data_IF_257123861760
#
_entry.id   IF_257123861760
#
_cell.length_a   1.000
_cell.length_b   1.000
_cell.length_c   1.000
_cell.angle_alpha   90.00
_cell.angle_beta   90.00
_cell.angle_gamma   90.00
#
_symmetry.space_group_name_H-M   'P 1'
#
loop_
_entity.id
_entity.type
_entity.pdbx_description
1 polymer ?
#
# COMPACT_ATOMS: atom_id res chain seq x y z
N UNK A 1 -0.06 -3.11 -2.36
CA UNK A 1 -1.09 -1.79 -2.69
C UNK A 1 -2.44 -1.98 -2.83
N UNK A 2 -3.44 -1.71 -1.66
CA UNK A 2 -4.84 -1.85 -1.86
C UNK A 2 -5.62 -0.67 -1.92
N UNK A 3 -7.00 -0.17 -2.44
CA UNK A 3 -7.93 0.59 -2.02
C UNK A 3 -9.17 0.66 -2.84
N UNK A 4 -9.86 1.31 -2.88
CA UNK A 4 -11.20 1.78 -3.71
C UNK A 4 -10.61 2.41 -4.93
N UNK A 5 -11.16 1.72 -6.17
CA UNK A 5 -10.81 2.42 -7.76
C UNK A 5 -11.07 4.44 -7.28
N UNK A 6 -10.08 4.47 -8.00
CA UNK A 6 -9.80 6.15 -8.43
C UNK A 6 -9.35 6.69 -6.83
N UNK A 7 -8.80 5.84 -6.03
CA UNK A 7 -8.64 5.99 -4.63
C UNK A 7 -6.41 6.79 -4.87
N UNK A 8 -6.17 6.58 -6.13
CA UNK A 8 -4.52 7.13 -6.49
C UNK A 8 -3.72 6.19 -6.65
N UNK A 9 -4.19 4.86 -6.54
CA UNK A 9 -2.96 3.60 -6.44
C UNK A 9 -1.53 3.74 -7.25
N UNK A 10 -2.12 3.14 -8.75
CA UNK A 10 -1.21 3.41 -9.71
C UNK A 10 -0.37 4.73 -9.43
N UNK A 11 -1.02 5.68 -9.60
CA UNK A 11 -0.61 7.24 -9.62
C UNK A 11 0.52 7.17 -8.43
N UNK A 12 0.40 7.05 -7.33
CA UNK A 12 1.79 6.72 -6.12
C UNK A 12 2.74 5.63 -6.80
N UNK A 13 2.45 4.50 -7.23
CA UNK A 13 3.51 3.52 -7.64
C UNK A 13 4.29 4.66 -8.40
N UNK A 14 3.68 4.84 -9.63
CA UNK A 14 4.65 5.81 -11.08
C UNK A 14 4.98 6.73 -10.39
N UNK A 15 4.52 7.74 -9.34
CA UNK A 15 5.17 8.61 -8.57
C UNK A 15 6.84 8.13 -7.57
N UNK A 16 6.63 6.79 -7.60
CA UNK A 16 7.55 6.28 -6.82
C UNK A 16 8.60 6.09 -8.07
N UNK A 17 8.20 5.47 -8.84
CA UNK A 17 9.00 4.63 -10.25
C UNK A 17 9.97 5.79 -11.25
N UNK A 18 9.09 7.13 -11.23
CA UNK A 18 9.14 7.67 -12.01
C UNK A 18 9.66 9.62 -11.88
N UNK A 19 9.63 9.95 -10.11
CA UNK A 19 9.48 10.74 -9.34
C UNK A 19 8.16 11.95 -10.94
N UNK A 20 7.49 11.33 -11.33
CA UNK A 20 6.77 12.00 -12.15
C UNK A 20 5.63 11.63 -12.21
N UNK A 21 4.22 12.65 -12.81
CA UNK A 21 2.74 12.51 -12.39
C UNK A 21 2.91 11.50 -13.86
N UNK A 22 2.33 10.29 -14.18
CA UNK A 22 1.72 9.72 -15.01
C UNK A 22 0.52 9.37 -15.43
N UNK A 23 -0.71 10.13 -16.56
CA UNK A 23 -1.56 9.91 -16.57
C UNK A 23 -2.42 8.66 -16.47
N UNK A 24 -3.11 8.23 -15.35
CA UNK A 24 -3.21 6.65 -15.36
C UNK A 24 -4.63 6.02 -15.69
N UNK A 25 -4.65 5.79 -16.46
CA UNK A 25 -6.55 4.88 -16.68
C UNK A 25 -6.77 3.85 -15.49
N UNK A 26 -8.38 3.04 -15.52
CA UNK A 26 -8.69 2.73 -13.81
C UNK A 26 -7.71 0.95 -14.74
N UNK A 27 -7.28 0.65 -13.66
CA UNK A 27 -6.57 -0.54 -13.60
C UNK A 27 -7.56 -1.85 -13.57
N UNK A 28 -7.15 -2.31 -14.84
CA UNK A 28 -7.91 -4.03 -14.73
C UNK A 28 -6.89 -4.67 -14.08
N UNK A 29 -7.22 -6.08 -13.45
CA UNK A 29 -6.49 -7.09 -13.26
C UNK A 29 -5.15 -6.30 -11.71
N UNK A 30 -3.76 -6.39 -11.87
CA UNK A 30 -2.85 -6.18 -10.96
C UNK A 30 -1.70 -5.59 -11.82
N UNK A 31 -0.85 -5.13 -11.49
CA UNK A 31 0.76 -4.58 -11.91
C UNK A 31 1.94 -4.81 -10.61
N UNK A 32 3.11 -4.95 -10.95
CA UNK A 32 4.08 -6.22 -10.31
C UNK A 32 5.27 -4.54 -10.57
N UNK A 33 5.69 -4.03 -9.06
CA UNK A 33 6.55 -3.34 -9.90
C UNK A 33 8.07 -3.37 -9.14
N UNK A 34 9.08 -3.05 -8.94
CA UNK A 34 10.49 -2.93 -8.13
C UNK A 34 10.84 -1.48 -8.12
N UNK A 35 10.28 -0.71 -6.05
CA UNK A 35 10.45 0.41 -6.40
C UNK A 35 11.64 0.45 -4.89
N UNK A 36 12.94 1.15 -5.58
CA UNK A 36 14.34 1.05 -5.38
C UNK A 36 14.43 2.72 -4.34
N UNK A 37 14.17 2.57 -3.10
CA UNK A 37 14.03 3.73 -2.37
C UNK A 37 15.24 3.51 -1.17
N UNK A 38 16.08 4.52 -1.51
CA UNK A 38 17.69 3.96 -0.72
C UNK A 38 18.20 3.00 -0.92
N UNK A 39 18.76 2.28 0.50
CA UNK A 39 19.13 0.96 -0.14
C UNK A 39 18.43 -0.04 0.02
N UNK A 40 16.59 -0.01 0.22
CA UNK A 40 15.90 -1.26 0.36
C UNK A 40 14.89 -0.94 -1.08
N UNK A 41 14.85 -2.08 -1.45
CA UNK A 41 13.43 -2.88 -2.46
C UNK A 41 12.42 -3.14 -1.81
N UNK A 42 11.71 -2.13 -2.79
CA UNK A 42 10.19 -2.57 -2.56
C UNK A 42 9.73 -3.16 -3.89
N UNK A 43 8.87 -4.59 -3.57
CA UNK A 43 7.97 -5.40 -4.65
C UNK A 43 6.85 -4.56 -4.73
N UNK A 44 6.18 -3.84 -5.28
CA UNK A 44 4.77 -3.38 -4.96
C UNK A 44 3.98 -3.64 -5.68
N UNK A 45 2.70 -4.31 -5.28
CA UNK A 45 1.75 -5.11 -6.09
C UNK A 45 0.56 -3.62 -5.71
N UNK A 46 0.24 -3.27 -7.46
CA UNK A 46 -1.16 -2.33 -7.54
C UNK A 46 -2.32 -3.22 -7.92
N UNK A 47 -3.14 -3.34 -6.83
CA UNK A 47 -4.27 -3.98 -7.09
C UNK A 47 -5.62 -3.28 -7.58
N UNK A 48 -5.87 -4.06 -9.21
CA UNK A 48 -7.32 -2.99 -9.35
C UNK A 48 -8.40 -2.59 -8.25
N UNK A 49 -9.02 -1.86 -7.98
CA UNK A 49 -9.34 -1.16 -7.14
C UNK A 49 -11.55 -1.39 -7.34
N UNK A 50 -11.88 -1.80 -8.26
CA UNK A 50 -13.37 -2.18 -9.07
C UNK A 50 -14.00 -2.87 -7.95
N UNK A 51 -15.10 -2.76 -7.43
CA UNK A 51 -15.58 -3.88 -6.85
C UNK A 51 -15.50 -5.22 -7.26
N UNK A 52 -16.14 -4.93 -8.66
CA UNK A 52 -15.85 -6.62 -9.30
C UNK A 52 -14.46 -7.75 -8.78
N UNK A 53 -12.91 -6.38 -8.71
CA UNK A 53 -11.69 -6.94 -8.59
C UNK A 53 -11.28 -7.45 -7.42
N UNK A 54 -12.17 -7.04 -5.92
CA UNK A 54 -12.15 -6.93 -4.93
C UNK A 54 -11.81 -8.05 -4.00
N UNK A 55 -12.37 -9.14 -4.55
CA UNK A 55 -12.53 -10.42 -4.36
C UNK A 55 -11.77 -11.02 -4.44
N UNK A 56 -10.60 -10.87 -5.11
CA UNK A 56 -8.95 -11.55 -5.87
C UNK A 56 -8.10 -10.90 -5.40
N UNK A 57 -8.37 -10.06 -4.58
CA UNK A 57 -7.26 -9.35 -3.82
C UNK A 57 -6.16 -10.51 -2.45
N UNK A 58 -7.05 -11.47 -2.19
CA UNK A 58 -6.70 -12.62 -1.56
C UNK A 58 -5.58 -13.21 -2.54
N UNK A 59 -5.76 -13.68 -3.44
CA UNK A 59 -5.10 -14.34 -4.16
C UNK A 59 -3.57 -13.73 -4.36
N UNK A 60 -3.43 -12.34 -4.31
CA UNK A 60 -1.52 -12.30 -4.36
C UNK A 60 -1.11 -11.74 -2.72
N UNK A 61 -1.79 -12.12 -1.94
CA UNK A 61 -1.35 -12.40 -0.43
C UNK A 61 -1.27 -13.84 -0.06
N UNK A 62 -2.05 -14.57 -0.52
CA UNK A 62 -1.98 -16.48 -0.21
C UNK A 62 -1.08 -16.78 -1.49
N UNK A 63 -0.72 -16.20 -2.08
CA UNK A 63 0.44 -16.77 -2.94
C UNK A 63 1.96 -16.04 -3.47
N UNK A 64 2.42 -15.07 -1.82
CA UNK A 64 3.31 -14.41 -1.92
C UNK A 64 4.55 -16.09 -1.41
N UNK A 65 3.97 -16.48 -1.50
CA UNK A 65 4.88 -18.19 -0.70
C UNK A 65 5.32 -19.02 -2.42
N UNK A 66 4.31 -18.68 -3.39
CA UNK A 66 4.35 -20.01 -4.67
C UNK A 66 4.37 -19.82 -5.66
N UNK A 67 4.27 -17.73 -5.72
CA UNK A 67 5.00 -16.75 -7.04
C UNK A 67 6.14 -17.46 -7.35
N UNK A 68 6.54 -17.28 -8.64
CA UNK A 68 7.94 -17.15 -9.33
C UNK A 68 8.89 -16.27 -8.78
N UNK A 69 8.83 -15.48 -7.47
CA UNK A 69 9.28 -14.64 -6.48
C UNK A 69 10.90 -15.53 -6.49
N UNK A 70 11.18 -16.37 -6.76
CA UNK A 70 12.37 -17.21 -7.31
C UNK A 70 12.80 -16.93 -8.60
N UNK A 71 12.20 -16.40 -9.49
CA UNK A 71 13.24 -15.77 -10.74
C UNK A 71 13.62 -14.38 -10.26
N UNK A 72 13.15 -13.62 -9.70
CA UNK A 72 13.53 -12.11 -9.29
C UNK A 72 14.13 -12.45 -8.02
N UNK A 73 14.27 -13.19 -7.15
CA UNK A 73 15.08 -13.74 -6.39
C UNK A 73 16.20 -14.35 -6.77
N UNK A 74 16.53 -14.70 -7.51
CA UNK A 74 17.45 -15.71 -8.61
C UNK A 74 18.23 -13.89 -8.96
N UNK A 75 17.60 -13.15 -9.44
CA UNK A 75 18.35 -11.89 -9.95
C UNK A 75 18.82 -11.18 -9.14
N UNK A 76 18.10 -11.38 -7.85
CA UNK A 76 18.46 -10.63 -6.38
C UNK A 76 19.68 -11.36 -5.34
N UNK A 77 19.54 -12.39 -6.08
CA UNK A 77 20.78 -13.70 -4.88
C UNK A 77 21.86 -13.08 -5.65
N UNK A 78 22.40 -12.55 -6.78
CA UNK A 78 23.55 -12.17 -7.05
C UNK A 78 23.85 -11.53 -6.30
N UNK A 79 23.39 -10.87 -5.36
CA UNK A 79 23.93 -9.67 -4.53
C UNK A 79 24.29 -10.63 -3.28
N UNK A 80 25.93 -10.33 -2.71
CA UNK A 80 26.10 -11.57 -1.96
C UNK A 80 26.05 -10.27 -0.61
N UNK A 81 24.61 -10.44 0.55
CA UNK A 81 24.50 -10.48 1.09
C UNK A 81 22.44 -10.43 1.63
N UNK A 82 22.21 -11.46 2.15
CA UNK A 82 20.72 -11.40 2.80
C UNK A 82 19.95 -10.67 2.55
N UNK A 83 18.72 -11.36 2.48
CA UNK A 83 17.21 -10.90 2.83
C UNK A 83 16.41 -12.25 3.46
N UNK A 84 17.42 -12.41 5.04
CA UNK A 84 16.32 -13.20 5.66
C UNK A 84 15.68 -12.49 6.62
N UNK A 85 13.93 -12.47 6.03
CA UNK A 85 12.67 -12.05 6.46
C UNK A 85 11.86 -10.98 5.74
N UNK A 86 11.07 -11.36 4.70
CA UNK A 86 10.81 -9.90 3.87
C UNK A 86 9.64 -9.97 4.78
N UNK A 87 9.77 -8.62 5.96
CA UNK A 87 7.96 -8.06 6.89
C UNK A 87 7.36 -7.44 5.26
N UNK A 88 6.52 -8.21 5.53
CA UNK A 88 5.14 -8.00 4.69
C UNK A 88 4.34 -6.46 5.04
N UNK A 89 4.31 -5.57 4.70
CA UNK A 89 3.29 -4.10 4.69
C UNK A 89 1.85 -4.78 3.33
N UNK A 90 0.82 -3.92 3.92
CA UNK A 90 -0.12 -3.64 3.82
C UNK A 90 -0.88 -1.99 3.30
N UNK A 91 -0.11 -1.54 1.67
CA UNK A 91 -0.28 -0.07 1.84
C UNK A 91 -2.22 0.09 1.49
N UNK A 92 -2.57 1.11 2.32
CA UNK A 92 -4.13 1.05 1.72
C UNK A 92 -3.96 2.59 1.15
N UNK A 93 -4.63 2.89 0.29
CA UNK A 93 -4.74 4.46 -0.22
C UNK A 93 -5.97 4.28 -0.32
N UNK A 94 -6.21 5.93 0.30
CA UNK A 94 -7.58 6.13 0.98
C UNK A 94 -7.65 7.89 -0.14
N UNK A 95 -9.03 7.85 -0.84
CA UNK A 95 -9.15 8.96 -1.53
C UNK A 95 -10.05 9.91 -0.14
N UNK A 96 -9.00 11.17 0.40
CA UNK A 96 -9.45 11.61 1.74
C UNK A 96 -10.83 12.33 0.95
N UNK A 97 -10.86 12.57 -0.84
CA UNK A 97 -12.63 13.57 -0.54
C UNK A 97 -13.42 12.62 -1.34
N UNK A 98 -13.46 10.78 -0.31
CA UNK A 98 -14.29 10.04 -1.31
C UNK A 98 -15.37 10.17 0.79
N UNK A 99 -15.78 10.60 1.23
CA UNK A 99 -16.72 10.40 2.71
C UNK A 99 -17.48 9.23 2.62
N UNK A 100 -18.14 9.50 1.35
CA UNK A 100 -19.45 8.23 1.35
C UNK A 100 -19.01 6.76 1.02
N UNK A 101 -17.79 6.68 0.42
CA UNK A 101 -16.99 5.13 0.39
C UNK A 101 -15.87 4.78 1.33
N UNK A 102 -16.19 5.67 2.48
CA UNK A 102 -15.25 5.40 4.31
C UNK A 102 -15.29 4.24 4.69
N UNK A 103 -16.84 3.90 4.69
CA UNK A 103 -17.33 2.69 5.27
C UNK A 103 -16.94 1.31 4.38
N UNK A 104 -17.08 1.41 3.09
CA UNK A 104 -16.88 0.35 2.29
C UNK A 104 -14.83 0.28 2.22
N UNK A 105 -14.09 1.45 2.40
CA UNK A 105 -12.65 1.46 2.58
C UNK A 105 -12.32 0.72 4.17
N UNK A 106 -13.31 0.46 5.04
CA UNK A 106 -13.01 0.05 6.66
C UNK A 106 -13.27 -1.33 6.33
N UNK A 107 -14.24 -1.54 5.96
CA UNK A 107 -14.69 -2.67 5.86
C UNK A 107 -13.91 -4.00 4.94
N UNK A 108 -13.39 -3.39 3.68
CA UNK A 108 -12.34 -4.25 2.72
C UNK A 108 -11.31 -4.23 3.70
N UNK A 109 -10.60 -3.31 4.63
CA UNK A 109 -9.35 -3.32 5.52
C UNK A 109 -9.50 -3.98 6.40
N UNK A 110 -10.24 -4.42 7.20
CA UNK A 110 -10.80 -5.18 8.64
C UNK A 110 -10.86 -6.71 8.14
N UNK A 111 -11.58 -6.84 6.78
CA UNK A 111 -11.71 -7.78 5.90
C UNK A 111 -10.38 -8.47 5.49
N UNK A 112 -9.34 -8.09 4.79
CA UNK A 112 -8.00 -7.97 5.21
C UNK A 112 -7.30 -8.43 6.19
N UNK A 113 -7.43 -7.67 7.16
CA UNK A 113 -6.29 -7.88 8.13
C UNK A 113 -6.81 -9.02 9.07
N UNK A 114 -8.28 -9.52 8.98
CA UNK A 114 -8.36 -10.58 9.56
C UNK A 114 -8.04 -11.83 9.01
N UNK A 115 -7.21 -11.90 8.00
CA UNK A 115 -6.33 -12.85 7.35
C UNK A 115 -5.57 -13.23 7.76
N UNK A 116 -4.81 -14.95 7.93
CA UNK A 116 -4.16 -15.64 8.53
C UNK A 116 -2.40 -14.82 7.97
N UNK A 117 -2.47 -15.25 6.86
CA UNK A 117 -1.36 -14.67 5.63
C UNK A 117 -1.17 -13.58 6.17
N UNK A 118 -1.79 -12.70 6.66
CA UNK A 118 -1.82 -10.94 6.78
C UNK A 118 -1.01 -10.54 8.12
N UNK A 119 -1.64 -11.37 9.29
CA UNK A 119 -1.38 -11.52 10.57
C UNK A 119 0.10 -11.04 11.18
N UNK A 120 1.28 -11.04 10.65
CA UNK A 120 2.34 -9.99 11.01
C UNK A 120 2.52 -8.94 9.88
N UNK A 121 1.67 -8.52 9.03
CA UNK A 121 1.55 -7.12 8.13
C UNK A 121 1.79 -5.96 9.27
N UNK A 122 2.69 -5.02 9.08
CA UNK A 122 2.54 -3.96 9.14
C UNK A 122 1.47 -2.86 8.11
N UNK A 123 1.05 -1.93 8.49
CA UNK A 123 -0.30 -1.19 7.91
C UNK A 123 0.18 0.08 7.23
N UNK A 124 0.24 0.44 6.30
CA UNK A 124 0.01 2.42 6.10
C UNK A 124 -0.43 2.61 5.59
N UNK A 125 -1.53 3.37 5.78
CA UNK A 125 -2.42 4.00 5.15
C UNK A 125 -2.03 5.54 4.69
N UNK A 126 -2.35 5.56 3.32
CA UNK A 126 -2.16 6.41 2.42
C UNK A 126 -3.23 7.32 2.96
N UNK A 127 -3.73 8.93 3.80
CA UNK A 127 -4.55 9.50 3.18
C UNK A 127 -4.01 10.47 1.90
N UNK A 128 -4.97 10.13 0.94
CA UNK A 128 -3.96 10.52 -0.49
C UNK A 128 -5.25 12.04 -0.70
N UNK A 129 -4.97 12.92 -1.70
CA UNK A 129 -5.54 13.88 -2.63
C UNK A 129 -5.93 15.05 -1.54
N UNK A 130 -4.94 15.42 -0.48
CA UNK A 130 -4.82 16.30 0.22
C UNK A 130 -4.40 17.45 -0.39
N UNK A 131 -4.35 17.51 -1.43
CA UNK A 131 -4.55 19.16 -2.19
C UNK A 131 -5.64 19.61 -2.74
N UNK A 132 -6.61 18.36 -2.97
CA UNK A 132 -8.51 18.93 -2.61
C UNK A 132 -8.53 19.57 -2.10
N UNK A 133 -9.45 20.66 -2.12
CA UNK A 133 -9.96 21.60 -0.86
C UNK A 133 -11.72 20.49 -0.33
N UNK A 134 -11.41 20.65 0.71
CA UNK A 134 -12.33 19.79 1.46
C UNK A 134 -12.05 18.17 1.47
N UNK A 135 -10.94 17.67 1.52
CA UNK A 135 -10.69 16.80 1.77
C UNK A 135 -10.48 16.14 2.93
N UNK A 136 -10.48 15.29 3.53
CA UNK A 136 -10.59 15.03 4.90
C UNK A 136 -9.17 15.17 5.64
N UNK A 137 -8.82 15.32 6.92
CA UNK A 137 -7.47 15.17 7.49
C UNK A 137 -7.49 13.68 7.78
N UNK A 138 -5.72 13.61 7.91
CA UNK A 138 -5.45 12.01 8.41
C UNK A 138 -6.63 11.65 9.61
N UNK A 139 -6.96 12.74 10.50
CA UNK A 139 -7.11 12.16 11.83
C UNK A 139 -8.72 12.00 11.71
N UNK A 140 -9.26 12.30 10.64
CA UNK A 140 -10.86 12.01 10.15
C UNK A 140 -10.81 10.36 9.52
N UNK A 141 -9.94 10.71 8.41
CA UNK A 141 -9.95 9.41 8.03
C UNK A 141 -10.23 7.62 9.42
N UNK A 142 -8.79 8.55 10.52
CA UNK A 142 -8.42 7.63 10.82
C UNK A 142 -9.50 7.01 11.89
N UNK A 143 -10.24 7.79 12.48
CA UNK A 143 -11.23 7.83 13.17
C UNK A 143 -12.62 7.06 12.43
N UNK A 144 -12.77 7.56 11.38
CA UNK A 144 -13.79 6.52 10.14
C UNK A 144 -13.20 5.20 10.65
N UNK A 145 -12.21 5.02 9.98
CA UNK A 145 -12.12 3.48 9.65
C UNK A 145 -12.02 2.91 10.70
N UNK A 146 -11.60 3.50 12.34
CA UNK A 146 -11.53 3.27 13.18
C UNK A 146 -10.34 2.43 13.74
N UNK A 147 -9.08 3.54 13.40
CA UNK A 147 -7.93 2.44 13.05
C UNK A 147 -7.35 2.05 14.47
N UNK A 148 -7.53 3.05 15.41
CA UNK A 148 -7.46 2.49 17.19
C UNK A 148 -7.64 1.03 17.35
N UNK A 149 -8.38 0.43 16.81
CA UNK A 149 -9.46 -0.62 17.34
C UNK A 149 -8.17 -1.97 16.79
N UNK A 150 -7.37 -1.39 15.61
CA UNK A 150 -6.68 -2.52 15.31
C UNK A 150 -5.39 -2.82 16.39
N UNK A 151 -5.47 -3.70 17.48
CA UNK A 151 -4.52 -4.42 18.01
C UNK A 151 -3.47 -5.64 17.63
N UNK A 152 -3.74 -6.05 16.22
CA UNK A 152 -2.82 -6.97 15.71
C UNK A 152 -1.94 -6.49 14.83
N UNK A 153 -1.99 -5.28 14.36
CA UNK A 153 -1.12 -4.86 13.36
C UNK A 153 -0.30 -3.49 13.69
N UNK A 154 0.73 -3.21 13.38
CA UNK A 154 1.10 -1.96 13.98
C UNK A 154 0.64 -0.88 12.37
N UNK A 155 0.23 0.12 12.71
CA UNK A 155 -0.12 1.30 11.47
C UNK A 155 0.53 2.34 12.05
N UNK A 156 0.40 3.42 10.76
CA UNK A 156 0.18 4.34 10.33
C UNK A 156 -0.33 4.83 9.65
N UNK A 157 -0.82 6.59 10.01
CA UNK A 157 -1.47 6.86 8.78
C UNK A 157 -0.77 7.96 8.06
N UNK A 158 -0.54 8.65 7.05
CA UNK A 158 0.50 9.48 6.71
C UNK A 158 -0.66 10.30 5.70
N UNK A 159 -0.50 11.67 5.60
CA UNK A 159 -1.19 12.40 4.45
C UNK A 159 -0.60 12.51 3.05
N UNK A 160 -1.00 12.30 2.25
CA UNK A 160 -0.09 12.73 0.64
C UNK A 160 -0.84 13.33 -0.04
N UNK A 161 0.08 13.90 -0.97
CA UNK A 161 -0.44 14.01 -2.65
C UNK A 161 0.26 13.40 -4.11
N UNK A 162 -0.88 12.00 -3.99
CA UNK A 162 -0.02 11.54 -5.36
C UNK A 162 0.73 12.41 -6.47
N UNK A 163 0.24 13.33 -6.91
CA UNK A 163 0.46 14.72 -8.12
C UNK A 163 1.58 15.03 -7.71
N UNK A 164 1.86 15.23 -6.60
CA UNK A 164 2.64 16.52 -5.98
C UNK A 164 3.83 15.29 -5.32
N UNK A 165 3.73 14.35 -4.80
CA UNK A 165 4.98 13.19 -4.61
C UNK A 165 5.13 13.49 -2.81
N UNK A 166 4.38 14.74 -2.15
CA UNK A 166 4.09 15.53 -0.62
C UNK A 166 4.01 14.46 0.16
N UNK A 167 4.23 13.84 1.00
CA UNK A 167 3.74 13.00 1.67
C UNK A 167 4.21 11.27 1.70
N UNK A 168 4.31 11.36 0.35
CA UNK A 168 4.65 9.91 0.06
C UNK A 168 6.64 9.07 0.82
N UNK A 169 7.19 9.72 0.15
CA UNK A 169 8.44 9.55 1.20
C UNK A 169 8.75 9.23 2.26
N UNK A 170 7.23 9.97 3.20
CA UNK A 170 7.47 9.98 4.80
C UNK A 170 6.93 8.92 4.94
N UNK A 171 5.96 8.16 4.24
CA UNK A 171 4.99 6.26 4.20
C UNK A 171 6.52 5.80 4.18
N UNK A 172 7.45 5.98 3.18
CA UNK A 172 8.29 4.74 2.97
C UNK A 172 9.44 4.87 3.93
N UNK A 173 9.73 5.95 4.54
CA UNK A 173 10.67 6.81 5.50
C UNK A 173 10.02 5.32 6.86
N UNK A 174 8.92 5.70 7.49
CA UNK A 174 7.85 4.89 8.20
C UNK A 174 8.09 3.19 7.88
N UNK A 175 8.21 2.48 6.94
CA UNK A 175 8.18 1.13 6.57
C UNK A 175 9.84 0.69 6.65
N UNK A 176 10.62 1.52 6.15
CA UNK A 176 12.26 1.77 6.05
C UNK A 176 12.46 1.36 7.73
N UNK A 177 11.70 1.95 8.76
CA UNK A 177 11.72 2.15 10.24
C UNK A 177 11.46 0.98 10.67
N UNK A 178 10.60 0.24 9.91
CA UNK A 178 9.74 -1.04 10.95
C UNK A 178 10.76 -2.71 10.28
N UNK A 179 11.81 -2.40 8.80
CA UNK A 179 12.72 -3.56 8.43
C UNK A 179 13.95 -3.12 9.61
N UNK A 180 14.25 -2.21 9.79
CA UNK A 180 15.36 -1.73 10.85
C UNK A 180 15.14 -2.41 12.06
N UNK A 181 16.08 -4.11 12.29
CA UNK A 181 16.09 -4.84 12.96
C UNK A 181 16.93 -3.70 14.29
N UNK A 182 15.93 -3.90 15.29
CA UNK A 182 16.87 -3.74 16.76
C UNK A 182 17.45 -4.88 17.34
#
# INVERSE_FOLDING_TARGET
MVGLDNAGKTTILYQFLMNEVVHTSPTIGSNVEEVVWKNTHFIMWDLGGQQSLRTAWSTYYSNTENFNVKEIELTIQMQPNSFPCSQMFVILVVDSTDRERLSVTREELYRMLAQEELSKAAVLIFANKQDVKGSLSAAEISRQLDLTSIKGHRWQIQSCCALTGEGLYQGLEWMCSHLKKK
#
